data_IF_717042032118
#
_entry.id   IF_717042032118
#
_cell.length_a   1.000
_cell.length_b   1.000
_cell.length_c   1.000
_cell.angle_alpha   90.00
_cell.angle_beta   90.00
_cell.angle_gamma   90.00
#
_symmetry.space_group_name_H-M   'P 1'
#
loop_
_entity.id
_entity.type
_entity.pdbx_description
1 polymer ?
#
# COMPACT_ATOMS: atom_id res chain seq x y z
N UNK A 1 14.53 41.84 -62.15
CA UNK A 1 14.92 41.18 -60.82
C UNK A 1 13.79 41.21 -59.72
N UNK A 2 13.98 39.77 -59.18
CA UNK A 2 13.19 39.75 -58.12
C UNK A 2 13.62 40.48 -56.85
N UNK A 3 12.10 40.94 -56.22
CA UNK A 3 12.11 41.78 -55.51
C UNK A 3 12.06 41.44 -54.17
N UNK A 4 13.14 41.09 -53.49
CA UNK A 4 14.04 39.62 -52.28
C UNK A 4 13.04 40.96 -50.94
N UNK A 5 12.37 41.75 -50.42
CA UNK A 5 11.75 42.30 -49.94
C UNK A 5 10.40 41.79 -49.58
N UNK A 6 9.71 41.19 -50.73
CA UNK A 6 8.40 40.79 -50.52
C UNK A 6 8.62 39.21 -49.84
N UNK A 7 9.53 38.50 -50.07
CA UNK A 7 9.67 37.38 -49.58
C UNK A 7 9.87 37.56 -48.35
N UNK A 8 10.72 38.44 -47.84
CA UNK A 8 11.31 37.96 -46.11
C UNK A 8 10.35 38.69 -45.67
N UNK A 9 9.17 39.67 -45.22
CA UNK A 9 7.71 40.24 -44.94
C UNK A 9 7.40 38.76 -44.65
N UNK A 10 6.80 37.92 -45.25
CA UNK A 10 6.26 36.79 -45.20
C UNK A 10 6.55 35.79 -44.43
N UNK A 11 7.58 35.44 -44.18
CA UNK A 11 8.82 34.61 -43.68
C UNK A 11 8.74 34.74 -42.37
N UNK A 12 8.50 36.48 -41.42
CA UNK A 12 8.17 36.81 -40.61
C UNK A 12 7.16 36.55 -39.52
N UNK A 13 6.14 36.47 -40.45
CA UNK A 13 4.56 36.25 -40.14
C UNK A 13 4.18 34.76 -39.63
N UNK A 14 5.17 33.93 -40.33
CA UNK A 14 4.38 32.47 -40.15
C UNK A 14 5.23 31.61 -39.24
N UNK A 15 6.31 32.41 -38.55
CA UNK A 15 7.34 32.26 -37.16
C UNK A 15 6.87 32.19 -36.07
N UNK A 16 5.78 33.38 -35.76
CA UNK A 16 5.47 33.31 -34.42
C UNK A 16 3.63 32.92 -33.65
N UNK A 17 3.44 31.65 -34.74
CA UNK A 17 2.10 31.00 -34.19
C UNK A 17 2.87 29.82 -33.52
N UNK A 18 4.68 29.53 -33.38
CA UNK A 18 4.71 27.83 -33.27
C UNK A 18 5.46 28.09 -31.27
N UNK A 19 4.94 29.20 -30.72
CA UNK A 19 5.27 29.05 -29.29
C UNK A 19 3.73 28.91 -28.11
N UNK A 20 2.93 28.28 -28.91
CA UNK A 20 1.62 27.84 -27.82
C UNK A 20 2.41 26.51 -27.43
N UNK A 21 2.59 26.32 -25.95
CA UNK A 21 2.42 25.54 -25.00
C UNK A 21 2.89 24.21 -24.92
N UNK A 22 4.43 24.34 -24.53
CA UNK A 22 5.33 23.44 -24.16
C UNK A 22 4.75 23.75 -22.51
N UNK A 23 3.58 23.64 -22.08
CA UNK A 23 3.03 23.38 -20.74
C UNK A 23 3.18 21.94 -20.26
N UNK A 24 4.27 21.54 -20.04
CA UNK A 24 5.08 20.54 -19.61
C UNK A 24 3.81 19.39 -19.09
N UNK A 25 3.80 18.53 -19.33
CA UNK A 25 2.78 17.72 -18.66
C UNK A 25 3.05 17.00 -17.79
N UNK A 26 3.62 17.86 -16.55
CA UNK A 26 4.38 17.97 -14.85
C UNK A 26 2.91 17.40 -14.40
N UNK A 27 2.74 15.91 -14.06
CA UNK A 27 1.91 15.90 -13.05
C UNK A 27 2.10 16.64 -11.76
N UNK A 28 1.47 17.43 -11.17
CA UNK A 28 1.59 17.88 -9.95
C UNK A 28 1.67 16.78 -8.97
N UNK A 29 2.20 16.46 -8.16
CA UNK A 29 2.39 15.86 -6.88
C UNK A 29 1.96 16.62 -5.69
N UNK A 30 0.91 16.38 -5.49
CA UNK A 30 -0.50 16.93 -4.40
C UNK A 30 0.66 16.65 -3.12
N UNK A 31 1.03 17.92 -2.10
CA UNK A 31 1.44 17.54 -0.96
C UNK A 31 0.48 16.31 -0.06
N UNK A 32 1.70 15.97 0.58
CA UNK A 32 1.47 14.32 1.37
C UNK A 32 1.77 13.01 1.82
N UNK A 33 1.09 12.51 2.46
CA UNK A 33 1.60 11.44 2.58
C UNK A 33 1.49 10.05 1.35
N UNK A 34 2.24 9.20 1.03
CA UNK A 34 1.87 8.70 -0.66
C UNK A 34 1.12 7.85 -0.44
N UNK A 35 -0.17 7.64 -1.05
CA UNK A 35 -1.50 6.96 -0.98
C UNK A 35 -1.12 5.07 -0.95
N UNK A 36 -1.43 4.47 0.12
CA UNK A 36 -1.77 2.98 0.25
C UNK A 36 -2.33 2.21 -0.46
N UNK A 37 -1.76 1.17 -1.20
CA UNK A 37 -3.56 0.59 -1.72
C UNK A 37 -3.46 -0.73 -0.84
N UNK A 38 -4.91 -2.03 -1.14
CA UNK A 38 -5.05 -3.19 -0.94
C UNK A 38 -4.05 -3.95 -1.43
N UNK A 39 -2.61 -3.79 -2.35
CA UNK A 39 -1.98 -5.20 -2.65
C UNK A 39 -0.55 -3.92 -1.97
N UNK A 40 -0.29 -3.12 -0.90
CA UNK A 40 0.84 -2.73 -0.18
C UNK A 40 1.60 -1.88 -1.10
N UNK A 41 1.22 -1.54 -2.20
CA UNK A 41 2.04 -0.84 -3.21
C UNK A 41 1.82 0.96 -2.82
N UNK A 42 2.62 1.88 -2.97
CA UNK A 42 2.67 2.47 -2.71
C UNK A 42 2.72 3.98 -3.89
N UNK A 43 1.93 4.81 -3.78
CA UNK A 43 1.96 5.81 -5.00
C UNK A 43 1.78 7.08 -4.86
N UNK A 44 2.37 7.60 -5.59
CA UNK A 44 3.12 9.28 -6.08
C UNK A 44 1.25 9.83 -5.58
N UNK A 45 1.23 10.87 -4.29
CA UNK A 45 -0.12 11.34 -4.73
C UNK A 45 -0.75 12.26 -5.46
N UNK A 46 -1.02 11.88 -6.86
CA UNK A 46 -1.46 12.71 -7.89
C UNK A 46 -2.79 12.77 -7.89
N UNK A 47 -3.50 13.45 -9.06
CA UNK A 47 -4.78 13.76 -8.88
C UNK A 47 -5.44 12.68 -9.50
N UNK A 48 -4.70 12.15 -10.39
CA UNK A 48 -5.09 10.96 -11.21
C UNK A 48 -5.04 9.39 -10.24
N UNK A 49 -3.93 9.22 -9.07
CA UNK A 49 -4.26 8.53 -8.44
C UNK A 49 -5.24 8.57 -7.55
N UNK A 50 -5.39 9.80 -7.13
CA UNK A 50 -6.58 9.78 -5.88
C UNK A 50 -8.26 9.60 -6.69
N UNK A 51 -8.43 9.82 -8.18
CA UNK A 51 -9.53 9.44 -8.46
C UNK A 51 -9.26 7.86 -9.18
N UNK A 52 -8.35 7.43 -9.16
CA UNK A 52 -8.10 5.55 -9.14
C UNK A 52 -8.31 4.98 -7.73
N UNK A 53 -7.65 5.72 -6.53
CA UNK A 53 -7.73 5.12 -5.59
C UNK A 53 -8.63 5.91 -4.10
N UNK A 54 -9.79 5.86 -4.47
CA UNK A 54 -10.71 6.66 -3.72
C UNK A 54 -10.29 6.65 -2.07
N UNK A 55 -10.71 7.28 -1.06
CA UNK A 55 -9.90 7.66 0.12
C UNK A 55 -10.66 5.90 1.29
N UNK A 56 -11.79 5.74 0.74
CA UNK A 56 -11.93 4.25 1.71
C UNK A 56 -10.97 3.00 0.87
N UNK A 57 -10.40 3.53 -0.14
CA UNK A 57 -9.00 2.45 -0.19
C UNK A 57 -7.98 2.29 -0.12
N UNK A 58 -8.29 3.81 0.69
CA UNK A 58 -6.54 4.62 0.93
C UNK A 58 -6.10 3.76 2.26
N UNK A 59 -4.94 2.87 2.41
CA UNK A 59 -4.47 2.90 3.68
C UNK A 59 -3.94 3.58 4.45
N UNK A 60 -3.90 3.44 6.03
CA UNK A 60 -2.63 3.98 6.81
C UNK A 60 -1.64 2.98 7.26
N UNK A 61 -0.32 3.10 7.85
CA UNK A 61 -0.02 2.07 8.81
C UNK A 61 0.22 2.24 9.57
N UNK A 62 -1.03 1.59 10.46
CA UNK A 62 -1.13 1.59 12.02
C UNK A 62 0.19 0.34 12.81
N UNK A 63 0.32 -0.26 12.64
CA UNK A 63 2.04 -0.89 13.07
C UNK A 63 3.26 -1.73 11.79
N UNK A 64 4.29 -1.29 12.77
CA UNK A 64 5.66 -1.47 11.93
C UNK A 64 6.09 -2.45 12.90
N UNK A 65 6.69 -3.98 12.33
CA UNK A 65 7.49 -4.45 13.28
C UNK A 65 8.56 -4.80 12.01
N UNK A 66 9.87 -5.01 12.66
CA UNK A 66 10.93 -5.69 12.22
C UNK A 66 11.32 -7.16 12.45
N UNK A 67 11.71 -7.99 11.55
CA UNK A 67 12.10 -9.27 12.78
C UNK A 67 13.37 -9.77 11.55
N UNK A 68 14.17 -11.14 11.84
CA UNK A 68 15.36 -11.61 11.94
C UNK A 68 14.93 -13.47 11.19
N UNK A 69 15.26 -13.62 9.63
CA UNK A 69 14.79 -15.02 9.54
C UNK A 69 16.14 -15.82 8.85
N UNK A 70 17.20 -16.66 9.21
CA UNK A 70 18.21 -16.82 8.07
C UNK A 70 18.76 -15.83 7.86
N UNK A 71 19.80 -15.03 8.95
CA UNK A 71 20.62 -14.08 8.60
C UNK A 71 20.00 -12.73 8.20
N UNK A 72 18.54 -12.39 7.79
CA UNK A 72 17.55 -11.73 6.48
C UNK A 72 16.90 -10.93 7.29
N UNK A 73 16.90 -9.73 7.18
CA UNK A 73 15.90 -8.63 8.16
C UNK A 73 14.61 -8.41 6.88
N UNK A 74 13.41 -8.64 7.51
CA UNK A 74 12.18 -8.15 7.38
C UNK A 74 11.48 -7.46 7.74
N UNK A 75 10.51 -6.92 7.63
CA UNK A 75 9.55 -5.96 8.38
C UNK A 75 8.07 -6.29 7.74
N UNK A 76 7.37 -6.45 8.84
CA UNK A 76 6.29 -6.86 8.94
C UNK A 76 5.14 -5.97 9.12
N UNK A 77 4.50 -5.32 8.31
CA UNK A 77 3.25 -3.56 8.38
C UNK A 77 1.81 -4.30 8.42
N UNK A 78 1.66 -3.79 9.30
CA UNK A 78 -0.25 -3.49 9.64
C UNK A 78 -0.77 -2.31 8.78
N UNK A 79 -1.61 -2.49 7.99
CA UNK A 79 -2.59 -1.51 7.23
C UNK A 79 -3.86 -1.53 7.81
N UNK A 80 -4.17 -0.10 8.34
CA UNK A 80 -5.38 -0.39 7.95
C UNK A 80 -6.69 0.84 7.46
N UNK A 81 -7.47 0.40 6.55
CA UNK A 81 -8.55 1.16 5.91
C UNK A 81 -9.69 1.68 6.48
N UNK A 82 -9.94 2.78 6.06
CA UNK A 82 -10.99 3.05 6.61
C UNK A 82 -12.48 2.58 7.04
N UNK A 83 -12.58 1.15 6.38
CA UNK A 83 -13.72 0.60 6.89
C UNK A 83 -13.28 -0.24 7.91
N UNK A 84 -12.31 0.01 8.89
CA UNK A 84 -11.49 -0.76 10.02
C UNK A 84 -10.65 -1.90 9.64
N UNK A 85 -10.99 -2.16 8.31
CA UNK A 85 -10.15 -3.56 8.13
C UNK A 85 -9.01 -3.34 7.74
N UNK A 86 -7.70 -4.69 8.18
CA UNK A 86 -6.50 -4.54 7.79
C UNK A 86 -6.02 -5.64 7.08
N UNK A 87 -4.83 -5.05 6.71
CA UNK A 87 -3.61 -5.57 5.43
C UNK A 87 -2.82 -6.30 5.84
N UNK A 88 -2.15 -7.15 5.97
CA UNK A 88 -0.32 -7.38 6.38
C UNK A 88 0.09 -7.26 5.19
N UNK A 89 1.05 -6.60 4.99
CA UNK A 89 2.07 -6.43 3.93
C UNK A 89 3.99 -6.73 4.56
N UNK A 90 4.28 -7.37 4.14
CA UNK A 90 5.81 -7.78 4.18
C UNK A 90 7.01 -6.96 3.09
N UNK A 91 7.45 -6.46 3.77
CA UNK A 91 9.21 -6.06 3.35
C UNK A 91 9.92 -7.41 3.40
N UNK A 92 10.53 -8.25 2.37
CA UNK A 92 11.43 -8.62 1.75
C UNK A 92 12.84 -8.29 1.85
N UNK A 93 13.67 -8.80 2.19
CA UNK A 93 15.08 -8.32 1.87
C UNK A 93 15.38 -8.28 0.16
N UNK A 94 15.77 -6.76 0.19
CA UNK A 94 16.70 -6.74 -1.38
C UNK A 94 14.88 -6.28 -2.29
N UNK A 95 13.97 -6.14 -1.36
CA UNK A 95 12.86 -5.75 -1.86
C UNK A 95 12.82 -4.16 -2.27
N UNK A 96 12.02 -3.51 -3.47
CA UNK A 96 12.04 -2.48 -3.46
C UNK A 96 11.14 -1.97 -2.71
N UNK A 97 9.83 -2.88 -2.82
CA UNK A 97 8.65 -2.69 -2.63
C UNK A 97 8.02 -3.83 -1.62
N UNK A 98 6.96 -3.31 -0.52
CA UNK A 98 6.22 -4.44 0.53
C UNK A 98 5.68 -5.05 -0.40
N UNK A 99 5.04 -6.51 -0.25
CA UNK A 99 4.57 -6.84 -0.93
C UNK A 99 3.35 -7.90 0.52
N UNK A 100 2.09 -7.08 -0.37
CA UNK A 100 0.40 -8.27 0.43
C UNK A 100 1.17 -9.64 1.11
N UNK A 101 1.21 -10.23 1.85
CA UNK A 101 1.30 -11.14 2.55
C UNK A 101 0.04 -12.32 1.78
N UNK A 102 0.82 -13.27 1.16
CA UNK A 102 0.04 -14.06 0.60
C UNK A 102 -0.31 -15.44 1.59
N UNK A 103 -1.36 -16.34 1.18
CA UNK A 103 -1.45 -17.60 2.07
C UNK A 103 -2.30 -17.36 3.63
N UNK A 104 -2.66 -16.10 4.05
CA UNK A 104 -2.94 -15.75 5.09
C UNK A 104 -4.35 -15.11 4.90
N UNK A 105 -5.62 -15.63 4.53
CA UNK A 105 -6.52 -15.45 3.73
C UNK A 105 -7.56 -15.13 4.93
N UNK A 106 -7.17 -16.06 6.07
CA UNK A 106 -8.09 -15.83 7.02
C UNK A 106 -8.19 -15.11 8.06
N UNK A 107 -7.19 -13.92 7.80
CA UNK A 107 -6.88 -12.86 8.74
C UNK A 107 -6.07 -11.83 7.72
N UNK A 108 -6.67 -11.72 6.52
CA UNK A 108 -6.30 -10.42 5.71
C UNK A 108 -7.50 -9.86 5.05
N UNK A 109 -8.01 -8.56 5.36
CA UNK A 109 -9.22 -7.95 4.88
C UNK A 109 -10.29 -8.21 5.79
N UNK A 110 -9.52 -8.76 7.42
CA UNK A 110 -10.55 -8.54 8.50
C UNK A 110 -10.48 -7.22 9.44
N UNK A 111 -10.87 -7.51 10.11
CA UNK A 111 -10.91 -6.76 11.26
C UNK A 111 -9.91 -6.68 12.59
N UNK A 112 -8.90 -6.36 12.24
CA UNK A 112 -7.70 -6.97 12.65
C UNK A 112 -7.61 -5.56 13.78
N UNK A 113 -8.01 -6.18 15.04
CA UNK A 113 -7.88 -5.24 16.60
C UNK A 113 -6.59 -5.32 17.01
N UNK A 114 -5.48 -6.05 16.56
CA UNK A 114 -4.47 -6.26 17.35
C UNK A 114 -3.36 -7.36 16.95
N UNK A 115 -2.29 -6.66 16.58
CA UNK A 115 -0.81 -7.36 16.13
C UNK A 115 0.14 -6.91 16.85
N UNK A 116 0.16 -8.47 17.73
CA UNK A 116 1.80 -8.46 18.32
C UNK A 116 2.95 -9.94 18.20
N UNK A 117 3.90 -8.93 18.43
CA UNK A 117 5.00 -9.87 18.39
C UNK A 117 5.23 -10.97 19.29
N UNK A 118 5.60 -12.17 19.09
CA UNK A 118 5.65 -12.91 20.31
C UNK A 118 6.69 -12.77 20.91
N UNK A 119 7.06 -12.80 22.06
CA UNK A 119 8.34 -12.74 23.01
C UNK A 119 9.42 -13.12 22.75
N UNK A 120 9.31 -14.65 22.92
CA UNK A 120 10.20 -15.62 22.29
C UNK A 120 10.71 -16.36 21.19
N UNK A 121 9.96 -15.46 20.17
CA UNK A 121 9.81 -15.95 18.92
C UNK A 121 9.64 -15.34 18.01
N UNK A 122 11.31 -14.71 17.25
CA UNK A 122 10.98 -12.88 16.28
C UNK A 122 10.52 -13.09 15.52
N UNK A 123 9.73 -14.30 15.04
CA UNK A 123 9.17 -14.00 13.45
C UNK A 123 7.79 -14.89 13.54
N UNK A 124 7.08 -14.79 14.58
CA UNK A 124 5.93 -15.21 15.01
C UNK A 124 5.18 -13.75 15.27
N UNK A 125 3.92 -14.06 15.26
CA UNK A 125 3.17 -12.92 15.56
C UNK A 125 1.51 -13.58 16.32
N UNK A 126 0.87 -12.31 17.02
CA UNK A 126 -0.66 -13.07 17.53
C UNK A 126 -1.29 -12.09 16.45
N UNK A 127 -1.81 -12.11 15.95
CA UNK A 127 -3.33 -11.66 15.51
C UNK A 127 -4.41 -11.88 15.74
N UNK A 128 -5.36 -10.62 16.38
CA UNK A 128 -6.61 -10.91 17.46
C UNK A 128 -7.54 -10.27 16.10
N UNK A 129 -8.15 -10.76 15.29
CA UNK A 129 -9.51 -10.69 14.24
C UNK A 129 -10.47 -10.67 15.09
N UNK A 130 -11.74 -9.33 14.69
CA UNK A 130 -13.30 -9.45 15.33
C UNK A 130 -13.45 -10.62 14.62
N UNK A 131 -14.62 -11.34 14.86
CA UNK A 131 -15.50 -11.85 14.27
C UNK A 131 -16.58 -11.41 13.24
N UNK A 132 -17.43 -11.62 12.63
CA UNK A 132 -18.62 -11.14 11.82
C UNK A 132 -19.49 -10.45 12.81
N UNK A 133 -20.32 -9.74 12.39
CA UNK A 133 -21.22 -9.42 13.31
C UNK A 133 -22.54 -10.33 13.35
N UNK A 134 -22.59 -11.05 12.39
CA UNK A 134 -24.17 -12.01 12.50
C UNK A 134 -23.47 -13.57 13.14
N UNK A 135 -22.31 -13.56 13.51
CA UNK A 135 -21.68 -14.83 14.00
C UNK A 135 -21.33 -15.05 15.71
N UNK A 136 -21.63 -16.00 16.09
CA UNK A 136 -21.42 -16.17 17.81
C UNK A 136 -20.07 -15.67 17.96
N UNK A 137 -19.20 -15.52 17.42
CA UNK A 137 -17.42 -15.23 17.51
C UNK A 137 -17.48 -13.95 17.94
N UNK A 138 -17.07 -13.05 19.12
CA UNK A 138 -16.71 -12.26 19.18
C UNK A 138 -15.33 -11.76 18.37
N UNK A 139 -14.00 -12.68 18.94
CA UNK A 139 -13.07 -12.06 18.36
C UNK A 139 -12.21 -14.03 18.14
N UNK A 140 -11.06 -13.90 17.01
CA UNK A 140 -10.23 -15.01 17.05
C UNK A 140 -8.70 -14.45 17.34
N UNK A 141 -7.81 -14.80 17.86
CA UNK A 141 -6.75 -15.14 17.80
C UNK A 141 -6.00 -15.93 17.42
N UNK A 142 -5.02 -15.43 16.21
CA UNK A 142 -4.81 -16.30 15.00
C UNK A 142 -3.23 -16.45 15.78
N UNK A 143 -2.24 -17.57 15.64
CA UNK A 143 -0.44 -17.30 15.44
C UNK A 143 -0.40 -17.60 14.33
N UNK A 144 0.51 -16.24 13.46
CA UNK A 144 1.28 -15.84 12.20
C UNK A 144 2.66 -16.06 12.32
N UNK A 145 2.67 -17.32 12.02
CA UNK A 145 4.22 -17.65 12.01
C UNK A 145 5.10 -17.48 10.87
N UNK A 146 5.98 -16.34 10.77
CA UNK A 146 6.50 -16.07 9.43
C UNK A 146 8.43 -16.41 9.62
N UNK A 147 8.42 -17.92 10.48
CA UNK A 147 10.30 -17.90 10.18
C UNK A 147 10.52 -18.93 8.40
N UNK A 148 9.21 -19.00 7.91
CA UNK A 148 9.53 -19.09 6.29
C UNK A 148 8.46 -17.72 6.04
N UNK A 149 8.77 -16.77 5.25
CA UNK A 149 8.14 -15.72 5.24
C UNK A 149 8.00 -15.94 3.68
N UNK A 150 8.48 -17.00 2.80
CA UNK A 150 7.80 -17.55 1.73
C UNK A 150 6.30 -18.22 1.65
N UNK A 151 6.17 -18.67 3.24
CA UNK A 151 5.02 -19.74 3.01
C UNK A 151 4.67 -19.41 4.34
N UNK A 152 4.08 -18.31 5.22
CA UNK A 152 3.86 -17.61 6.15
C UNK A 152 2.48 -18.89 6.86
N UNK A 153 2.40 -19.31 7.56
CA UNK A 153 1.66 -20.00 8.73
C UNK A 153 0.86 -19.24 9.50
N UNK A 154 -0.53 -19.91 9.27
CA UNK A 154 -1.59 -19.35 10.45
C UNK A 154 -2.35 -20.12 10.87
N UNK A 155 -2.56 -20.21 12.38
CA UNK A 155 -2.65 -20.92 13.24
C UNK A 155 -3.75 -21.06 14.55
N UNK A 156 -5.15 -21.22 14.32
CA UNK A 156 -5.76 -20.60 15.08
C UNK A 156 -5.63 -20.91 16.76
N UNK A 157 -5.60 -19.82 17.64
CA UNK A 157 -5.39 -20.32 19.22
C UNK A 157 -6.37 -20.52 19.91
N UNK A 158 -7.46 -19.28 20.04
CA UNK A 158 -8.50 -18.69 20.62
C UNK A 158 -9.93 -18.06 19.93
N UNK A 159 -11.00 -18.64 20.60
CA UNK A 159 -12.11 -18.08 19.95
C UNK A 159 -12.90 -17.44 20.77
N UNK A 160 -13.12 -16.78 20.93
CA UNK A 160 -14.38 -15.63 22.37
C UNK A 160 -15.64 -15.91 21.48
N UNK A 161 -16.64 -16.29 22.04
CA UNK A 161 -17.67 -16.32 21.55
C UNK A 161 -18.64 -15.92 22.35
N UNK A 162 -19.57 -14.90 21.93
CA UNK A 162 -20.55 -14.13 22.59
C UNK A 162 -21.39 -14.99 23.61
N UNK A 163 -22.07 -14.29 24.65
CA UNK A 163 -22.66 -14.87 25.29
C UNK A 163 -24.12 -14.63 25.27
#
# INVERSE_FOLDING_TARGET
>A
MLNFYKVTALALTSLSFYSVSISTLSTSALAGEPIIDRNCRYHVRTQEVLRQIPQRNQARVLSTSQFQVNNQKYVLQLLKFPNSKGVLCLWKPHARLPERLRDVSIIQDKVIGKLEKHPKQPATYIVTVKGDESGDILNTAYRLNLTNPEKPKVTPLIRVYKK
#
